data_IF_536697765310
#
_entry.id   IF_536697765310
#
_cell.length_a   1.000
_cell.length_b   1.000
_cell.length_c   1.000
_cell.angle_alpha   90.00
_cell.angle_beta   90.00
_cell.angle_gamma   90.00
#
_symmetry.space_group_name_H-M   'P 1'
#
loop_
_entity.id
_entity.type
_entity.pdbx_description
1 polymer ?
2 non-polymer ?
3 non-polymer ?
4 non-polymer ?
5 water ?
#
# COMPACT_ATOMS: atom_id res chain seq x y z
N UNK A 9 -20.85 -0.40 -15.61
CA UNK A 9 -21.09 -1.87 -15.62
C UNK A 9 -19.90 -2.61 -15.03
N UNK A 10 -20.16 -3.81 -14.49
CA UNK A 10 -19.12 -4.68 -13.97
C UNK A 10 -19.42 -6.11 -14.43
N UNK A 11 -18.37 -6.84 -14.83
CA UNK A 11 -18.51 -8.21 -15.29
C UNK A 11 -19.20 -9.05 -14.22
N UNK A 12 -20.35 -9.64 -14.58
CA UNK A 12 -21.09 -10.51 -13.68
C UNK A 12 -20.63 -11.95 -13.92
N UNK A 13 -20.25 -12.64 -12.84
CA UNK A 13 -19.79 -14.02 -12.91
C UNK A 13 -20.85 -14.94 -12.33
N UNK A 14 -21.09 -16.08 -12.98
CA UNK A 14 -22.08 -17.02 -12.50
C UNK A 14 -21.44 -17.84 -11.37
N UNK A 15 -22.16 -18.10 -10.26
CA UNK A 15 -21.60 -18.86 -9.13
C UNK A 15 -21.03 -20.24 -9.50
N UNK A 16 -21.56 -20.86 -10.55
CA UNK A 16 -21.11 -22.17 -10.97
C UNK A 16 -19.66 -22.15 -11.47
N UNK A 17 -19.13 -20.94 -11.76
CA UNK A 17 -17.78 -20.80 -12.25
C UNK A 17 -16.77 -20.56 -11.13
N UNK A 18 -17.24 -20.47 -9.87
CA UNK A 18 -16.39 -20.09 -8.74
C UNK A 18 -16.34 -21.22 -7.71
N UNK A 19 -15.12 -21.57 -7.27
CA UNK A 19 -14.92 -22.56 -6.22
C UNK A 19 -14.11 -21.96 -5.08
N UNK A 20 -14.73 -21.80 -3.91
CA UNK A 20 -14.04 -21.36 -2.70
C UNK A 20 -13.27 -22.52 -2.10
N UNK A 21 -11.99 -22.29 -1.75
CA UNK A 21 -11.09 -23.36 -1.34
C UNK A 21 -10.67 -23.19 0.12
N UNK A 22 -10.22 -21.99 0.51
CA UNK A 22 -9.72 -21.76 1.85
C UNK A 22 -10.00 -20.32 2.28
N UNK A 23 -10.32 -20.14 3.57
CA UNK A 23 -10.50 -18.81 4.15
C UNK A 23 -9.12 -18.20 4.40
N UNK A 24 -8.94 -16.96 3.96
CA UNK A 24 -7.66 -16.28 4.10
C UNK A 24 -7.83 -14.93 4.79
N UNK A 25 -9.05 -14.55 5.19
CA UNK A 25 -9.26 -13.26 5.82
C UNK A 25 -10.72 -12.96 6.13
N UNK A 26 -10.98 -11.72 6.57
CA UNK A 26 -12.33 -11.27 6.92
C UNK A 26 -12.68 -9.98 6.17
N UNK A 27 -13.92 -9.91 5.67
CA UNK A 27 -14.48 -8.70 5.09
C UNK A 27 -15.29 -7.92 6.12
N UNK A 28 -16.00 -6.88 5.67
CA UNK A 28 -16.78 -6.04 6.57
C UNK A 28 -17.98 -6.83 7.09
N UNK A 29 -18.58 -7.66 6.23
CA UNK A 29 -19.69 -8.52 6.65
C UNK A 29 -19.68 -9.79 5.80
N UNK A 30 -18.68 -10.64 6.05
CA UNK A 30 -18.35 -11.79 5.22
C UNK A 30 -16.89 -12.19 5.39
N UNK A 31 -16.42 -13.12 4.54
CA UNK A 31 -15.06 -13.63 4.63
C UNK A 31 -14.34 -13.45 3.31
N UNK A 32 -13.02 -13.69 3.33
CA UNK A 32 -12.20 -13.67 2.14
C UNK A 32 -11.63 -15.06 1.92
N UNK A 33 -11.76 -15.55 0.68
CA UNK A 33 -11.32 -16.89 0.33
C UNK A 33 -10.25 -16.84 -0.74
N UNK A 34 -9.38 -17.84 -0.74
CA UNK A 34 -8.67 -18.21 -1.95
C UNK A 34 -9.55 -19.21 -2.68
N UNK A 35 -9.58 -19.11 -4.02
CA UNK A 35 -10.40 -20.00 -4.83
C UNK A 35 -9.93 -20.08 -6.27
N UNK A 36 -10.78 -20.66 -7.11
CA UNK A 36 -10.52 -20.85 -8.52
C UNK A 36 -11.69 -20.33 -9.33
N UNK A 37 -11.39 -19.77 -10.51
CA UNK A 37 -12.39 -19.24 -11.43
C UNK A 37 -12.24 -19.91 -12.79
N UNK A 38 -13.34 -20.43 -13.33
CA UNK A 38 -13.36 -21.03 -14.65
C UNK A 38 -13.62 -19.96 -15.71
N UNK A 45 -8.76 -22.78 -15.77
CA UNK A 45 -9.12 -22.21 -14.44
C UNK A 45 -7.97 -21.34 -13.93
N UNK A 46 -8.30 -20.28 -13.19
CA UNK A 46 -7.30 -19.33 -12.71
C UNK A 46 -7.54 -19.08 -11.23
N UNK A 47 -6.49 -18.96 -10.40
CA UNK A 47 -6.66 -18.67 -8.98
C UNK A 47 -7.17 -17.25 -8.78
N UNK A 48 -8.04 -17.08 -7.78
CA UNK A 48 -8.65 -15.80 -7.49
C UNK A 48 -8.72 -15.61 -5.98
N UNK A 49 -8.89 -14.34 -5.58
CA UNK A 49 -9.30 -14.01 -4.24
C UNK A 49 -10.76 -13.58 -4.30
N UNK A 50 -11.51 -13.92 -3.25
CA UNK A 50 -12.96 -13.79 -3.23
C UNK A 50 -13.39 -13.20 -1.90
N UNK A 51 -14.05 -12.03 -1.93
CA UNK A 51 -14.61 -11.44 -0.73
C UNK A 51 -16.13 -11.52 -0.80
N UNK A 52 -16.76 -11.99 0.29
CA UNK A 52 -18.20 -12.22 0.32
C UNK A 52 -18.90 -11.16 1.17
N UNK A 53 -20.19 -10.97 0.86
CA UNK A 53 -21.10 -10.19 1.70
C UNK A 53 -22.28 -11.10 2.04
N UNK A 54 -22.37 -11.47 3.33
CA UNK A 54 -23.29 -12.52 3.73
C UNK A 54 -24.65 -11.96 4.15
N UNK A 55 -25.64 -12.85 4.24
CA UNK A 55 -27.02 -12.48 4.49
C UNK A 55 -27.13 -11.64 5.76
N UNK A 56 -27.92 -10.57 5.68
CA UNK A 56 -28.16 -9.67 6.80
C UNK A 56 -27.50 -8.32 6.59
N UNK A 57 -26.72 -8.18 5.51
CA UNK A 57 -25.99 -6.95 5.29
C UNK A 57 -26.99 -5.81 5.20
N UNK A 58 -26.52 -4.63 5.62
CA UNK A 58 -27.30 -3.40 5.59
C UNK A 58 -27.19 -2.76 4.21
N UNK A 59 -28.04 -1.74 3.99
CA UNK A 59 -28.02 -0.95 2.77
C UNK A 59 -26.65 -0.31 2.58
N UNK A 60 -26.12 0.31 3.65
CA UNK A 60 -24.83 0.98 3.59
C UNK A 60 -23.75 -0.01 3.17
N UNK A 61 -23.77 -1.20 3.77
CA UNK A 61 -22.80 -2.24 3.45
C UNK A 61 -22.88 -2.62 1.97
N UNK A 62 -24.10 -2.76 1.47
CA UNK A 62 -24.28 -3.15 0.07
C UNK A 62 -23.74 -2.06 -0.85
N UNK A 63 -24.05 -0.80 -0.54
CA UNK A 63 -23.60 0.32 -1.36
C UNK A 63 -22.08 0.39 -1.36
N UNK A 64 -21.47 0.19 -0.19
CA UNK A 64 -20.01 0.27 -0.05
C UNK A 64 -19.35 -0.90 -0.77
N UNK A 65 -19.95 -2.09 -0.69
CA UNK A 65 -19.40 -3.32 -1.27
C UNK A 65 -19.39 -3.22 -2.79
N UNK A 66 -20.56 -2.96 -3.38
CA UNK A 66 -20.69 -2.90 -4.83
C UNK A 66 -19.98 -1.66 -5.37
N UNK A 67 -19.92 -0.58 -4.57
CA UNK A 67 -19.21 0.62 -4.95
C UNK A 67 -17.71 0.40 -5.12
N UNK A 68 -17.14 -0.35 -4.18
CA UNK A 68 -15.74 -0.77 -4.23
C UNK A 68 -15.48 -1.57 -5.50
N UNK A 69 -16.36 -2.53 -5.79
CA UNK A 69 -16.19 -3.37 -6.97
C UNK A 69 -16.24 -2.50 -8.22
N UNK A 70 -17.20 -1.57 -8.27
CA UNK A 70 -17.38 -0.70 -9.42
C UNK A 70 -16.12 0.08 -9.75
N UNK A 71 -15.51 0.68 -8.73
CA UNK A 71 -14.28 1.47 -8.86
C UNK A 71 -13.15 0.57 -9.37
N UNK A 72 -13.04 -0.63 -8.81
CA UNK A 72 -11.97 -1.54 -9.16
C UNK A 72 -12.11 -1.94 -10.63
N UNK A 73 -13.36 -2.16 -11.08
CA UNK A 73 -13.62 -2.60 -12.43
C UNK A 73 -13.33 -1.53 -13.49
N UNK A 74 -13.44 -0.24 -13.12
CA UNK A 74 -13.17 0.83 -14.08
C UNK A 74 -11.67 1.07 -14.20
N UNK A 75 -10.92 0.97 -13.08
CA UNK A 75 -9.49 1.22 -13.09
C UNK A 75 -8.77 0.12 -13.88
N UNK A 76 -7.71 0.51 -14.61
CA UNK A 76 -6.89 -0.41 -15.38
C UNK A 76 -5.44 0.03 -15.30
N UNK A 77 -4.67 -0.56 -14.38
CA UNK A 77 -3.28 -0.18 -14.20
C UNK A 77 -2.52 -1.38 -13.65
N UNK A 78 -1.26 -1.53 -14.09
CA UNK A 78 -0.38 -2.63 -13.71
C UNK A 78 -0.22 -2.72 -12.19
N UNK A 79 -0.26 -1.58 -11.48
CA UNK A 79 0.07 -1.54 -10.06
C UNK A 79 -1.16 -1.31 -9.18
N UNK A 80 -2.35 -1.65 -9.72
CA UNK A 80 -3.62 -1.63 -9.00
C UNK A 80 -4.26 -3.00 -9.17
N UNK A 81 -4.78 -3.56 -8.06
CA UNK A 81 -5.41 -4.87 -8.08
C UNK A 81 -6.51 -4.91 -9.14
N UNK A 82 -6.52 -5.99 -9.92
CA UNK A 82 -7.46 -6.18 -11.02
C UNK A 82 -8.68 -6.97 -10.55
N UNK A 83 -9.86 -6.49 -10.98
CA UNK A 83 -11.13 -7.18 -10.72
C UNK A 83 -11.40 -8.20 -11.83
N UNK A 84 -11.72 -9.44 -11.44
CA UNK A 84 -12.19 -10.43 -12.40
C UNK A 84 -13.68 -10.22 -12.66
N UNK A 85 -14.43 -10.01 -11.58
CA UNK A 85 -15.86 -9.74 -11.70
C UNK A 85 -16.57 -9.82 -10.36
N UNK A 86 -17.91 -9.79 -10.42
CA UNK A 86 -18.76 -9.67 -9.24
C UNK A 86 -19.89 -10.68 -9.36
N UNK A 87 -20.33 -11.23 -8.21
CA UNK A 87 -21.60 -11.93 -8.13
C UNK A 87 -22.52 -11.01 -7.32
N UNK A 88 -23.51 -10.44 -8.01
CA UNK A 88 -24.49 -9.55 -7.38
C UNK A 88 -25.90 -10.12 -7.45
N UNK A 89 -26.14 -11.05 -8.40
CA UNK A 89 -27.49 -11.52 -8.67
C UNK A 89 -27.85 -12.72 -7.79
N UNK A 90 -26.84 -13.35 -7.17
CA UNK A 90 -27.05 -14.45 -6.25
C UNK A 90 -26.41 -14.08 -4.91
N UNK A 91 -26.79 -14.82 -3.86
CA UNK A 91 -26.28 -14.57 -2.52
C UNK A 91 -25.54 -15.81 -2.02
N UNK A 92 -24.40 -15.69 -1.29
CA UNK A 92 -23.82 -14.40 -0.91
C UNK A 92 -23.22 -13.67 -2.10
N UNK A 93 -23.18 -12.34 -2.04
CA UNK A 93 -22.55 -11.55 -3.09
C UNK A 93 -21.04 -11.70 -2.95
N UNK A 94 -20.31 -11.51 -4.06
CA UNK A 94 -18.89 -11.75 -4.08
C UNK A 94 -18.17 -10.72 -4.96
N UNK A 95 -16.97 -10.33 -4.52
CA UNK A 95 -16.03 -9.59 -5.35
C UNK A 95 -14.86 -10.52 -5.63
N UNK A 96 -14.53 -10.70 -6.92
CA UNK A 96 -13.53 -11.68 -7.32
C UNK A 96 -12.37 -10.94 -7.99
N UNK A 97 -11.17 -11.11 -7.44
CA UNK A 97 -9.99 -10.42 -7.93
C UNK A 97 -8.90 -11.41 -8.32
N UNK A 98 -7.87 -10.90 -9.01
CA UNK A 98 -6.67 -11.68 -9.26
C UNK A 98 -6.08 -12.09 -7.93
N UNK A 99 -5.40 -13.23 -7.92
CA UNK A 99 -4.80 -13.76 -6.70
C UNK A 99 -3.31 -13.40 -6.69
N UNK A 100 -2.85 -12.79 -5.61
CA UNK A 100 -1.47 -12.34 -5.51
C UNK A 100 -0.72 -13.30 -4.59
N UNK A 101 0.16 -14.11 -5.20
CA UNK A 101 0.67 -15.32 -4.55
C UNK A 101 1.50 -15.01 -3.31
N UNK A 102 2.15 -13.84 -3.24
CA UNK A 102 3.05 -13.55 -2.14
C UNK A 102 2.38 -12.73 -1.03
N UNK A 103 1.11 -12.36 -1.21
CA UNK A 103 0.35 -11.76 -0.12
C UNK A 103 0.77 -10.32 0.17
N UNK A 104 0.50 -9.91 1.41
CA UNK A 104 0.70 -8.53 1.83
C UNK A 104 2.19 -8.23 1.96
N UNK A 105 2.58 -7.03 1.51
CA UNK A 105 3.97 -6.61 1.44
C UNK A 105 4.64 -6.57 2.82
N UNK A 106 3.92 -6.09 3.85
CA UNK A 106 4.55 -5.95 5.16
C UNK A 106 5.02 -7.31 5.67
N UNK A 107 4.13 -8.29 5.63
CA UNK A 107 4.43 -9.63 6.12
C UNK A 107 5.48 -10.30 5.24
N UNK A 108 5.39 -10.06 3.93
CA UNK A 108 6.33 -10.63 2.97
C UNK A 108 7.74 -10.17 3.30
N UNK A 109 7.95 -8.87 3.48
CA UNK A 109 9.29 -8.35 3.72
C UNK A 109 9.86 -8.88 5.05
N UNK A 110 9.02 -8.99 6.08
CA UNK A 110 9.47 -9.45 7.38
C UNK A 110 9.90 -10.92 7.31
N UNK A 111 9.28 -11.68 6.40
CA UNK A 111 9.59 -13.09 6.24
C UNK A 111 10.75 -13.30 5.27
N UNK A 112 11.21 -12.24 4.57
CA UNK A 112 12.27 -12.35 3.59
C UNK A 112 13.38 -11.34 3.90
N UNK A 113 13.64 -11.12 5.18
CA UNK A 113 14.53 -10.06 5.63
C UNK A 113 15.92 -10.22 5.00
N UNK A 114 16.38 -9.17 4.33
CA UNK A 114 17.72 -9.12 3.75
C UNK A 114 17.87 -9.89 2.43
N UNK A 115 16.78 -10.38 1.83
CA UNK A 115 16.92 -11.31 0.71
C UNK A 115 16.93 -10.62 -0.66
N UNK A 116 16.69 -9.31 -0.71
CA UNK A 116 16.58 -8.61 -1.99
C UNK A 116 17.71 -7.59 -2.16
N UNK A 117 17.95 -7.23 -3.42
CA UNK A 117 18.88 -6.18 -3.75
C UNK A 117 18.20 -4.83 -3.53
N UNK A 118 19.03 -3.79 -3.42
CA UNK A 118 18.52 -2.42 -3.32
C UNK A 118 17.71 -2.09 -4.56
N UNK A 119 18.16 -2.53 -5.74
CA UNK A 119 17.46 -2.25 -6.98
C UNK A 119 16.06 -2.88 -6.97
N UNK A 120 15.95 -4.11 -6.44
CA UNK A 120 14.66 -4.77 -6.31
C UNK A 120 13.75 -3.98 -5.37
N UNK A 121 14.27 -3.56 -4.21
CA UNK A 121 13.45 -2.80 -3.27
C UNK A 121 12.98 -1.50 -3.90
N UNK A 122 13.88 -0.77 -4.58
CA UNK A 122 13.50 0.49 -5.19
C UNK A 122 12.49 0.24 -6.32
N UNK A 123 12.64 -0.86 -7.06
CA UNK A 123 11.66 -1.25 -8.05
C UNK A 123 10.25 -1.40 -7.49
N UNK A 124 10.17 -1.98 -6.27
CA UNK A 124 8.90 -2.16 -5.58
C UNK A 124 8.24 -0.80 -5.36
N UNK A 125 9.05 0.14 -4.87
CA UNK A 125 8.57 1.47 -4.57
C UNK A 125 8.13 2.19 -5.84
N UNK A 126 8.84 2.03 -6.95
CA UNK A 126 8.44 2.67 -8.20
C UNK A 126 7.06 2.17 -8.62
N UNK A 127 6.80 0.87 -8.45
CA UNK A 127 5.50 0.31 -8.81
C UNK A 127 4.37 0.88 -7.96
N UNK A 128 4.61 0.92 -6.65
CA UNK A 128 3.63 1.49 -5.73
C UNK A 128 3.36 2.95 -6.11
N UNK A 129 4.43 3.72 -6.36
CA UNK A 129 4.28 5.12 -6.72
C UNK A 129 3.47 5.27 -8.01
N UNK A 130 3.70 4.39 -9.00
CA UNK A 130 2.98 4.47 -10.27
C UNK A 130 1.49 4.23 -10.07
N UNK A 131 1.16 3.24 -9.23
CA UNK A 131 -0.23 2.96 -8.89
C UNK A 131 -0.90 4.15 -8.20
N UNK A 132 -0.19 4.72 -7.23
CA UNK A 132 -0.72 5.87 -6.50
C UNK A 132 -0.85 7.09 -7.41
N UNK A 133 0.07 7.30 -8.36
CA UNK A 133 -0.06 8.42 -9.28
C UNK A 133 -1.37 8.28 -10.06
N UNK A 134 -1.63 7.06 -10.54
CA UNK A 134 -2.85 6.76 -11.28
C UNK A 134 -4.08 7.01 -10.42
N UNK A 135 -4.13 6.48 -9.19
CA UNK A 135 -5.26 6.71 -8.31
C UNK A 135 -5.48 8.21 -8.10
N UNK A 136 -4.40 8.94 -7.78
CA UNK A 136 -4.51 10.36 -7.47
C UNK A 136 -5.09 11.13 -8.66
N UNK A 137 -4.63 10.78 -9.86
CA UNK A 137 -5.06 11.54 -11.03
C UNK A 137 -6.48 11.13 -11.45
N UNK A 138 -6.94 9.95 -11.01
CA UNK A 138 -8.33 9.51 -11.19
C UNK A 138 -9.22 10.07 -10.07
N UNK A 139 -8.63 10.90 -9.20
CA UNK A 139 -9.33 11.61 -8.12
C UNK A 139 -9.74 10.65 -7.00
N UNK A 140 -8.90 9.63 -6.75
CA UNK A 140 -9.15 8.68 -5.67
C UNK A 140 -8.12 8.92 -4.58
N UNK A 141 -8.59 9.17 -3.35
CA UNK A 141 -7.71 9.31 -2.20
C UNK A 141 -7.79 8.04 -1.36
N UNK A 142 -6.63 7.40 -1.10
CA UNK A 142 -6.61 6.08 -0.49
C UNK A 142 -6.97 6.15 1.00
N UNK A 143 -6.26 7.00 1.74
CA UNK A 143 -6.46 7.27 3.15
C UNK A 143 -5.79 6.25 4.06
N UNK A 144 -5.40 5.08 3.54
CA UNK A 144 -4.83 4.04 4.38
C UNK A 144 -3.67 3.39 3.64
N UNK A 145 -2.83 4.19 2.99
CA UNK A 145 -1.68 3.61 2.30
C UNK A 145 -0.63 3.19 3.32
N UNK A 146 -0.25 1.91 3.25
CA UNK A 146 0.65 1.25 4.19
C UNK A 146 1.07 -0.06 3.51
N UNK A 147 2.21 -0.62 3.92
CA UNK A 147 2.67 -1.85 3.29
C UNK A 147 1.66 -2.97 3.51
N UNK A 148 0.89 -2.95 4.61
CA UNK A 148 -0.12 -3.96 4.88
C UNK A 148 -1.20 -3.98 3.81
N UNK A 149 -1.37 -2.88 3.06
CA UNK A 149 -2.42 -2.78 2.05
C UNK A 149 -1.86 -2.88 0.62
N UNK A 150 -0.63 -3.37 0.49
CA UNK A 150 -0.01 -3.59 -0.81
C UNK A 150 0.16 -5.10 -0.98
N UNK A 151 -0.16 -5.62 -2.17
CA UNK A 151 0.01 -7.05 -2.45
C UNK A 151 1.15 -7.26 -3.44
N UNK A 152 1.73 -8.47 -3.38
CA UNK A 152 2.92 -8.81 -4.15
C UNK A 152 2.65 -10.10 -4.94
N UNK A 153 2.94 -10.09 -6.25
CA UNK A 153 2.76 -11.28 -7.06
C UNK A 153 4.10 -11.98 -7.29
N UNK A 154 4.07 -13.04 -8.11
CA UNK A 154 5.24 -13.89 -8.30
C UNK A 154 6.27 -13.28 -9.25
N UNK A 155 5.98 -12.09 -9.80
CA UNK A 155 6.94 -11.30 -10.55
C UNK A 155 7.51 -10.16 -9.69
N UNK A 156 7.21 -10.17 -8.37
CA UNK A 156 7.61 -9.14 -7.41
C UNK A 156 6.93 -7.81 -7.73
N UNK A 157 5.84 -7.84 -8.51
CA UNK A 157 5.09 -6.62 -8.78
C UNK A 157 4.23 -6.31 -7.56
N UNK A 158 4.27 -5.05 -7.14
CA UNK A 158 3.47 -4.58 -6.01
C UNK A 158 2.23 -3.88 -6.56
N UNK A 159 1.07 -4.18 -5.97
CA UNK A 159 -0.18 -3.60 -6.39
C UNK A 159 -0.91 -3.04 -5.18
N UNK A 160 -1.47 -1.85 -5.38
CA UNK A 160 -2.25 -1.21 -4.33
C UNK A 160 -3.57 -1.94 -4.16
N UNK A 161 -3.94 -2.21 -2.90
CA UNK A 161 -5.19 -2.84 -2.51
C UNK A 161 -5.77 -2.11 -1.30
N UNK A 162 -6.73 -2.72 -0.60
CA UNK A 162 -7.23 -2.17 0.66
C UNK A 162 -8.00 -3.24 1.43
N UNK A 163 -7.57 -3.52 2.67
CA UNK A 163 -8.20 -4.55 3.49
C UNK A 163 -8.93 -3.94 4.69
N UNK A 164 -9.04 -2.60 4.72
CA UNK A 164 -9.83 -1.93 5.74
C UNK A 164 -9.01 -1.60 6.98
N UNK A 184 -8.15 6.10 13.02
CA UNK A 184 -7.10 6.47 12.01
C UNK A 184 -5.83 5.69 12.29
N UNK A 185 -5.15 5.13 11.26
CA UNK A 185 -3.81 4.52 11.44
C UNK A 185 -2.75 5.60 11.62
N UNK A 186 -2.58 6.05 12.88
CA UNK A 186 -1.91 7.28 13.21
C UNK A 186 -0.52 7.36 12.58
N UNK A 187 0.28 6.28 12.70
CA UNK A 187 1.70 6.42 12.38
C UNK A 187 1.95 6.45 10.87
N UNK A 188 0.92 6.22 10.05
CA UNK A 188 1.03 6.35 8.60
C UNK A 188 0.41 7.65 8.07
N UNK A 189 -0.26 8.41 8.94
CA UNK A 189 -1.15 9.48 8.50
C UNK A 189 -0.50 10.85 8.63
N UNK A 190 -0.74 11.71 7.62
CA UNK A 190 -0.17 13.05 7.59
C UNK A 190 -0.76 13.90 8.72
N UNK A 191 0.00 14.89 9.23
CA UNK A 191 -0.51 15.73 10.32
C UNK A 191 -1.87 16.37 10.08
N UNK A 192 -2.12 16.89 8.86
CA UNK A 192 -3.37 17.60 8.61
C UNK A 192 -4.54 16.64 8.60
N UNK A 193 -4.29 15.37 8.25
CA UNK A 193 -5.36 14.38 8.24
C UNK A 193 -5.71 14.00 9.67
N UNK A 194 -4.70 13.89 10.54
CA UNK A 194 -4.94 13.62 11.95
C UNK A 194 -5.64 14.81 12.60
N UNK A 195 -5.14 16.03 12.37
CA UNK A 195 -5.57 17.18 13.15
C UNK A 195 -6.95 17.68 12.72
N UNK A 196 -7.23 17.75 11.43
CA UNK A 196 -8.50 18.31 10.99
C UNK A 196 -9.15 17.54 9.84
N UNK A 197 -8.74 16.28 9.64
CA UNK A 197 -9.43 15.33 8.79
C UNK A 197 -9.33 15.72 7.31
N UNK A 198 -8.22 16.37 6.95
CA UNK A 198 -7.96 16.75 5.57
C UNK A 198 -7.21 15.63 4.87
N UNK A 199 -7.94 14.76 4.16
CA UNK A 199 -7.33 13.67 3.42
C UNK A 199 -7.31 14.03 1.94
N UNK A 200 -6.10 14.03 1.36
CA UNK A 200 -5.89 14.37 -0.03
C UNK A 200 -4.81 13.48 -0.60
N UNK A 201 -4.50 13.63 -1.89
CA UNK A 201 -3.37 12.90 -2.45
C UNK A 201 -2.06 13.32 -1.79
N UNK A 202 -2.00 14.54 -1.21
CA UNK A 202 -0.81 14.98 -0.52
C UNK A 202 -0.65 14.28 0.84
N UNK A 203 -1.76 13.92 1.50
CA UNK A 203 -1.65 13.12 2.72
C UNK A 203 -1.27 11.69 2.35
N UNK A 204 -1.72 11.19 1.19
CA UNK A 204 -1.24 9.91 0.67
C UNK A 204 0.27 9.94 0.40
N UNK A 205 0.83 11.07 -0.04
CA UNK A 205 2.27 11.18 -0.25
C UNK A 205 3.03 11.01 1.08
N UNK A 206 2.54 11.62 2.16
CA UNK A 206 3.13 11.39 3.47
C UNK A 206 3.19 9.89 3.77
N UNK A 207 2.04 9.22 3.58
CA UNK A 207 1.93 7.79 3.81
C UNK A 207 2.94 7.04 2.95
N UNK A 208 3.07 7.46 1.69
CA UNK A 208 4.02 6.80 0.79
C UNK A 208 5.45 6.89 1.34
N UNK A 209 5.80 8.04 1.94
CA UNK A 209 7.09 8.17 2.61
C UNK A 209 7.30 7.10 3.68
N UNK A 210 6.25 6.89 4.49
CA UNK A 210 6.29 5.84 5.51
C UNK A 210 6.46 4.48 4.83
N UNK A 211 5.73 4.22 3.73
CA UNK A 211 5.89 2.97 3.00
C UNK A 211 7.32 2.81 2.49
N UNK A 212 7.96 3.88 2.01
CA UNK A 212 9.35 3.81 1.59
C UNK A 212 10.23 3.32 2.74
N UNK A 213 9.99 3.84 3.96
CA UNK A 213 10.76 3.44 5.11
C UNK A 213 10.47 1.98 5.47
N UNK A 214 9.19 1.56 5.37
CA UNK A 214 8.84 0.17 5.62
C UNK A 214 9.59 -0.77 4.66
N UNK A 215 9.62 -0.43 3.37
CA UNK A 215 10.24 -1.31 2.40
C UNK A 215 11.74 -1.40 2.67
N UNK A 216 12.41 -0.26 2.88
CA UNK A 216 13.86 -0.24 2.98
C UNK A 216 14.36 -0.87 4.29
N UNK A 217 13.48 -0.97 5.31
CA UNK A 217 13.79 -1.64 6.58
C UNK A 217 13.26 -3.08 6.65
N UNK A 218 12.71 -3.61 5.55
CA UNK A 218 12.10 -4.94 5.53
C UNK A 218 11.01 -5.07 6.59
N UNK A 219 10.15 -4.05 6.68
CA UNK A 219 8.91 -4.16 7.45
C UNK A 219 9.07 -3.80 8.92
N UNK A 220 10.05 -2.96 9.25
CA UNK A 220 10.14 -2.44 10.61
C UNK A 220 8.87 -1.64 10.92
N UNK A 221 8.40 -1.72 12.18
CA UNK A 221 7.25 -0.94 12.59
C UNK A 221 7.64 0.54 12.68
N UNK A 222 6.93 1.45 11.96
CA UNK A 222 7.25 2.87 12.06
C UNK A 222 7.20 3.36 13.50
N UNK A 223 8.27 4.04 13.94
CA UNK A 223 8.39 4.67 15.24
C UNK A 223 8.49 3.61 16.34
N UNK A 224 8.78 2.36 15.94
CA UNK A 224 9.09 1.29 16.88
C UNK A 224 8.00 1.22 17.96
N UNK A 225 8.36 1.26 19.25
CA UNK A 225 7.40 1.02 20.32
C UNK A 225 6.76 2.31 20.83
N UNK A 226 7.05 3.47 20.21
CA UNK A 226 6.41 4.71 20.61
C UNK A 226 4.89 4.55 20.53
N UNK A 227 4.19 5.14 21.50
CA UNK A 227 2.74 5.19 21.50
C UNK A 227 2.27 6.20 20.45
N UNK A 228 0.98 6.12 20.11
CA UNK A 228 0.40 7.02 19.12
C UNK A 228 0.56 8.48 19.52
N UNK A 229 0.37 8.79 20.81
CA UNK A 229 0.50 10.17 21.27
C UNK A 229 1.96 10.62 21.25
N UNK A 230 2.88 9.72 21.59
CA UNK A 230 4.30 9.98 21.50
C UNK A 230 4.70 10.28 20.04
N UNK A 231 4.12 9.55 19.09
CA UNK A 231 4.43 9.77 17.68
C UNK A 231 3.94 11.15 17.24
N UNK A 232 2.71 11.50 17.60
CA UNK A 232 2.13 12.77 17.18
C UNK A 232 2.94 13.93 17.77
N UNK A 233 3.31 13.81 19.05
CA UNK A 233 4.12 14.81 19.72
C UNK A 233 5.47 14.97 19.02
N UNK A 234 6.14 13.85 18.72
CA UNK A 234 7.46 13.86 18.11
C UNK A 234 7.41 14.57 16.76
N UNK A 235 6.41 14.21 15.96
CA UNK A 235 6.24 14.75 14.62
C UNK A 235 6.02 16.25 14.68
N UNK A 236 5.18 16.69 15.63
CA UNK A 236 4.87 18.10 15.79
C UNK A 236 6.12 18.90 16.16
N UNK A 237 7.05 18.26 16.88
CA UNK A 237 8.26 18.92 17.36
C UNK A 237 9.43 18.73 16.39
N UNK A 238 9.19 18.08 15.24
CA UNK A 238 10.14 18.08 14.15
C UNK A 238 10.88 16.76 13.96
N UNK A 239 10.62 15.77 14.81
CA UNK A 239 11.24 14.46 14.66
C UNK A 239 10.79 13.82 13.36
N UNK A 240 11.73 13.13 12.68
CA UNK A 240 11.41 12.28 11.54
C UNK A 240 12.17 10.96 11.68
N UNK A 241 11.62 9.90 11.08
CA UNK A 241 12.27 8.60 11.13
C UNK A 241 13.69 8.73 10.58
N UNK A 242 14.67 8.04 11.20
CA UNK A 242 16.06 8.07 10.76
C UNK A 242 16.28 7.16 9.56
N UNK A 243 17.45 7.29 8.93
CA UNK A 243 17.72 6.49 7.75
C UNK A 243 17.74 5.01 8.10
N UNK A 244 17.13 4.18 7.23
CA UNK A 244 17.30 2.73 7.31
C UNK A 244 18.77 2.35 7.08
N UNK A 245 19.13 1.14 7.51
CA UNK A 245 20.43 0.58 7.16
C UNK A 245 20.49 0.37 5.64
N UNK A 246 21.67 0.60 5.06
CA UNK A 246 21.95 0.30 3.65
C UNK A 246 21.01 1.05 2.71
N UNK A 247 20.66 2.29 3.05
CA UNK A 247 19.68 3.04 2.30
C UNK A 247 20.36 4.05 1.38
N UNK A 248 20.09 4.03 0.05
CA UNK A 248 20.62 5.08 -0.83
C UNK A 248 20.27 6.48 -0.33
N UNK A 249 21.25 7.38 -0.42
CA UNK A 249 21.05 8.76 -0.04
C UNK A 249 19.85 9.36 -0.77
N UNK A 250 19.71 9.11 -2.07
CA UNK A 250 18.62 9.68 -2.87
C UNK A 250 17.25 9.23 -2.34
N UNK A 251 17.17 8.00 -1.86
CA UNK A 251 15.93 7.43 -1.38
C UNK A 251 15.55 8.04 -0.02
N UNK A 252 16.53 8.19 0.89
CA UNK A 252 16.26 8.82 2.16
C UNK A 252 15.85 10.28 1.94
N UNK A 253 16.55 10.99 1.03
CA UNK A 253 16.18 12.37 0.74
C UNK A 253 14.72 12.45 0.29
N UNK A 254 14.29 11.51 -0.56
CA UNK A 254 12.94 11.55 -1.09
C UNK A 254 11.91 11.29 0.01
N UNK A 255 12.15 10.30 0.89
CA UNK A 255 11.16 10.04 1.91
C UNK A 255 11.07 11.23 2.87
N UNK A 256 12.18 11.94 3.14
CA UNK A 256 12.14 13.11 4.01
C UNK A 256 11.29 14.22 3.39
N UNK A 257 11.34 14.39 2.06
CA UNK A 257 10.52 15.41 1.43
C UNK A 257 9.02 15.04 1.48
N UNK A 258 8.72 13.74 1.49
CA UNK A 258 7.33 13.30 1.64
C UNK A 258 6.79 13.71 3.02
N UNK A 259 7.68 13.91 4.00
CA UNK A 259 7.28 14.24 5.36
C UNK A 259 7.44 15.72 5.71
N UNK A 260 7.33 16.61 4.72
CA UNK A 260 7.22 18.03 5.02
C UNK A 260 5.91 18.30 5.74
N UNK A 261 5.98 19.11 6.82
CA UNK A 261 4.81 19.52 7.57
C UNK A 261 3.83 20.25 6.64
N UNK A 262 4.37 21.15 5.81
CA UNK A 262 3.57 21.95 4.90
C UNK A 262 3.24 21.10 3.67
N UNK A 263 1.95 20.84 3.49
CA UNK A 263 1.43 19.94 2.47
C UNK A 263 1.96 20.33 1.09
N UNK A 264 1.97 21.64 0.82
CA UNK A 264 2.33 22.15 -0.49
C UNK A 264 3.79 21.89 -0.83
N UNK A 265 4.65 21.62 0.17
CA UNK A 265 6.07 21.44 -0.06
C UNK A 265 6.40 19.98 -0.38
N UNK A 266 5.42 19.07 -0.23
CA UNK A 266 5.67 17.67 -0.54
C UNK A 266 5.72 17.48 -2.06
N UNK A 267 6.47 16.47 -2.55
CA UNK A 267 6.41 16.11 -3.96
C UNK A 267 5.02 15.60 -4.30
N UNK A 268 4.63 15.75 -5.58
CA UNK A 268 3.46 15.06 -6.10
C UNK A 268 3.87 13.63 -6.48
N UNK A 269 2.91 12.72 -6.63
CA UNK A 269 3.25 11.38 -7.09
C UNK A 269 3.94 11.44 -8.46
N UNK A 270 3.60 12.41 -9.31
CA UNK A 270 4.28 12.56 -10.58
C UNK A 270 5.79 12.75 -10.38
N UNK A 271 6.16 13.56 -9.39
CA UNK A 271 7.54 13.84 -9.10
C UNK A 271 8.24 12.58 -8.58
N UNK A 272 7.56 11.85 -7.70
CA UNK A 272 8.11 10.65 -7.10
C UNK A 272 8.39 9.59 -8.18
N UNK A 273 7.42 9.34 -9.07
CA UNK A 273 7.58 8.35 -10.12
C UNK A 273 8.78 8.74 -11.00
N UNK A 274 8.88 10.02 -11.34
CA UNK A 274 9.95 10.52 -12.19
C UNK A 274 11.32 10.28 -11.56
N UNK A 275 11.48 10.67 -10.29
CA UNK A 275 12.73 10.48 -9.59
C UNK A 275 13.09 8.99 -9.49
N UNK A 276 12.14 8.14 -9.08
CA UNK A 276 12.46 6.74 -8.91
C UNK A 276 12.82 6.10 -10.25
N UNK A 277 12.16 6.53 -11.34
CA UNK A 277 12.44 5.97 -12.64
C UNK A 277 13.88 6.31 -13.05
N UNK A 278 14.29 7.56 -12.81
CA UNK A 278 15.62 8.02 -13.15
C UNK A 278 16.68 7.29 -12.34
N UNK A 279 16.42 7.04 -11.04
CA UNK A 279 17.38 6.33 -10.22
C UNK A 279 17.56 4.90 -10.73
N UNK A 280 16.44 4.23 -11.09
CA UNK A 280 16.51 2.84 -11.53
C UNK A 280 17.23 2.74 -12.87
N UNK A 281 17.07 3.74 -13.73
CA UNK A 281 17.62 3.67 -15.08
C UNK A 281 19.10 4.03 -15.09
N UNK A 282 19.58 4.68 -14.02
CA UNK A 282 21.00 4.94 -13.80
C UNK A 282 21.37 4.36 -12.44
N UNK A 283 21.42 3.03 -12.31
CA UNK A 283 21.46 2.37 -10.99
C UNK A 283 22.70 2.61 -10.14
N UNK A 284 23.77 3.18 -10.72
CA UNK A 284 24.94 3.56 -9.93
C UNK A 284 24.58 4.70 -8.99
N UNK A 285 23.52 5.45 -9.31
CA UNK A 285 22.98 6.50 -8.45
C UNK A 285 22.61 5.97 -7.07
N UNK A 286 22.29 4.67 -6.98
CA UNK A 286 21.81 4.09 -5.73
C UNK A 286 22.98 3.57 -4.87
N UNK A 287 24.22 3.68 -5.36
CA UNK A 287 25.35 3.10 -4.65
C UNK A 287 25.82 4.03 -3.53
N UNK A 288 25.46 5.31 -3.60
CA UNK A 288 25.81 6.29 -2.57
C UNK A 288 24.82 6.16 -1.41
N UNK A 289 25.28 5.77 -0.22
CA UNK A 289 24.38 5.50 0.90
C UNK A 289 24.32 6.68 1.86
N UNK A 290 23.14 6.92 2.43
CA UNK A 290 23.00 7.80 3.60
C UNK A 290 23.71 7.16 4.79
N UNK A 291 24.31 8.01 5.63
CA UNK A 291 24.94 7.58 6.87
C UNK A 291 23.91 6.93 7.78
N UNK A 292 24.23 5.75 8.32
CA UNK A 292 23.36 5.08 9.27
C UNK A 292 23.82 5.44 10.69
N UNK A 293 22.87 5.85 11.53
CA UNK A 293 23.14 6.28 12.90
C UNK A 293 22.95 5.08 13.82
N UNK A 294 24.04 4.39 14.26
CA UNK A 294 23.89 3.18 15.05
C UNK A 294 23.43 3.52 16.47
N UNK A 295 22.49 2.72 16.99
CA UNK A 295 21.99 2.91 18.34
C UNK A 295 23.00 2.35 19.34
N UNK A 296 23.66 1.24 18.95
CA UNK A 296 24.63 0.56 19.79
C UNK A 296 25.95 0.45 19.01
N UNK A 297 27.04 0.82 19.67
CA UNK A 297 28.38 0.68 19.12
C UNK A 297 29.16 -0.35 19.92
N UNK A 298 29.73 -1.32 19.20
CA UNK A 298 30.54 -2.38 19.79
C UNK A 298 32.01 -2.10 19.46
N UNK A 299 32.84 -2.00 20.50
CA UNK A 299 34.24 -1.66 20.36
C UNK A 299 35.07 -2.94 20.52
N UNK A 300 35.80 -3.31 19.44
CA UNK A 300 36.73 -4.43 19.47
C UNK A 300 38.14 -3.93 19.11
X LIG B 1 -8.48 -4.12 -3.09
X LIG B 1 -9.56 -3.74 -2.61
X LIG B 1 -9.89 -2.44 -2.50
X LIG B 1 -9.02 -1.38 -3.00
X LIG B 1 -9.21 -1.17 -4.48
X LIG B 1 -8.46 0.04 -5.09
X LIG B 1 -6.95 0.00 -4.83
X LIG B 1 -9.02 1.36 -4.56
X LIG B 1 -8.67 -0.01 -6.60
X LIG B 1 -10.56 -4.61 -2.25
X LIG B 1 -10.54 -6.01 -2.32
X LIG B 1 -9.43 -6.83 -2.14
X LIG B 1 -11.72 -6.59 -2.75
X LIG B 1 -12.79 -5.79 -2.95
X LIG B 1 -11.85 -7.94 -2.94
X LIG B 1 -10.75 -8.77 -2.75
X LIG B 1 -10.91 -10.24 -2.96
X LIG B 1 -9.50 -8.20 -2.43
X LIG B 1 -8.37 -9.13 -2.11
X LIG B 1 -7.51 -9.55 -3.10
X LIG B 1 -6.43 -10.40 -2.79
X LIG B 1 -5.54 -10.93 -3.74
X LIG B 1 -8.05 -9.47 -0.76
X LIG B 1 -8.95 -9.03 0.37
X LIG B 1 -7.06 -10.29 -0.45
X LIG B 1 -6.24 -10.75 -1.44
X LIG B 1 -5.20 -11.57 -1.07
X LIG B 1 -4.39 -12.02 -2.07
X LIG B 1 -4.54 -11.73 -3.38
X LIG B 1 -3.37 -12.81 -1.72
X LIG B 1 -3.15 -13.22 -0.36
X LIG C 1 -0.36 13.05 -8.71
X LIG C 1 0.87 13.55 -9.24
X LIG C 1 -0.80 13.79 -7.47
X LIG C 1 0.13 13.62 -6.40
X LIG C 1 -1.05 15.26 -7.71
X LIG C 1 -2.13 15.45 -8.61
X LIG D 1 12.01 15.63 -11.57
X LIG D 1 12.59 14.38 -11.90
X LIG D 1 10.83 15.51 -10.68
X LIG D 1 10.55 16.66 -9.89
X LIG E 1 5.45 -15.31 0.62
X LIG E 1 4.39 -15.76 1.44
X LIG E 1 6.10 -16.40 -0.12
X LIG E 1 7.19 -15.95 -0.92
X LIG F 1 5.14 -7.81 -14.63
X LIG F 1 6.53 -8.12 -14.61
X LIG F 1 4.20 -8.96 -14.67
X LIG F 1 3.32 -9.08 -13.57
X LIG G 1 -4.38 -10.69 2.32
X LIG G 1 -4.40 -9.69 3.33
X LIG G 1 -5.53 -11.61 2.38
X LIG G 1 -6.79 -10.97 2.22
X LIG H 1 16.28 1.79 11.23
X LIG H 1 16.55 3.18 11.24
X LIG H 1 15.48 1.32 12.38
X LIG H 1 15.72 -0.04 12.71
#
# INVERSE_FOLDING_TARGET
>A
DPNQAVLKFTTEIHPSCVTRQKVIGAGEFGEVYKGMLKTSSGKKEVPVAIKTLKAGYTEKQRVDFLGEAGIMGQFSHHNIIRLEGVISKYKPMMIITEYMENGALDKFLREKDGEFSVLQLVGMLRGIAAGMKYLANMNYVHRDLAARNILVNSNLVCKVSDFGLSRVLEDDPEATYTTSGGKIPIRWTAPEAISYRKFTSASDVWSFGIVMWEVMTYGERPYWELSNHEVMKAINDGFRLPTPMDCPSAIYQLMMQCWQQERARRPKFADIVSILDKLIRAPDSLKTLADFDPRVSIRLPSTSG
>B hetero
1 4Z5 O29 C23 N24 C25 C26 C27 C31 C30 C28 N22 C16 C15 C17 F20 C18 C19 C21 C12 C8 C7 C6 C1 C9 C11 N10 C5 N4 C3 N2 N13 C14
>C hetero
1 GOL C1 O1 C2 O2 C3 O3
>D hetero
1 EDO C1 O1 C2 O2
>E hetero
1 EDO C1 O1 C2 O2
>F hetero
1 EDO C1 O1 C2 O2
>G hetero
1 EDO C1 O1 C2 O2
>H hetero
1 EDO C1 O1 C2 O2
#
